data_IF_626585636305
#
_entry.id   IF_626585636305
#
_cell.length_a   1.000
_cell.length_b   1.000
_cell.length_c   1.000
_cell.angle_alpha   90.00
_cell.angle_beta   90.00
_cell.angle_gamma   90.00
#
_symmetry.space_group_name_H-M   'P 1'
#
loop_
_entity.id
_entity.type
_entity.pdbx_description
1 polymer ?
#
# COMPACT_ATOMS: atom_id res chain seq x y z
N UNK A 1 -19.57 13.14 2.41
CA UNK A 1 -20.66 12.47 1.71
C UNK A 1 -21.89 13.09 0.99
N UNK A 2 -21.17 13.33 -0.44
CA UNK A 2 -22.18 13.74 -1.53
C UNK A 2 -23.21 13.35 -1.84
N UNK A 3 -24.72 14.10 -1.92
CA UNK A 3 -25.64 13.77 -2.39
C UNK A 3 -26.10 14.37 -3.51
N UNK A 4 -26.61 13.80 -4.10
CA UNK A 4 -27.61 14.26 -5.78
C UNK A 4 -29.02 14.97 -4.96
N UNK A 5 -28.88 16.51 -4.81
CA UNK A 5 -30.09 17.04 -4.70
C UNK A 5 -31.15 17.06 -5.69
N UNK A 6 -31.19 17.02 -7.11
CA UNK A 6 -31.88 17.68 -7.93
C UNK A 6 -31.60 16.57 -9.01
N UNK A 7 -32.35 16.66 -10.26
CA UNK A 7 -32.33 15.84 -11.62
C UNK A 7 -31.13 15.57 -11.95
N UNK A 8 -30.66 15.10 -13.03
CA UNK A 8 -29.05 14.98 -13.74
C UNK A 8 -29.56 15.44 -14.88
N UNK A 9 -29.57 16.58 -15.59
CA UNK A 9 -29.21 16.75 -17.25
C UNK A 9 -27.72 17.01 -17.60
N UNK A 10 -27.73 17.23 -19.00
CA UNK A 10 -26.75 16.81 -20.22
C UNK A 10 -26.94 17.91 -20.15
N UNK A 11 -25.90 18.63 -20.26
CA UNK A 11 -25.43 20.22 -20.92
C UNK A 11 -24.99 19.82 -22.68
N UNK A 12 -25.23 20.71 -23.66
CA UNK A 12 -24.91 20.50 -25.14
C UNK A 12 -23.28 21.52 -24.49
N UNK A 13 -22.61 21.03 -25.47
CA UNK A 13 -20.92 21.36 -24.97
C UNK A 13 -20.63 23.05 -26.01
N UNK A 14 -21.83 22.68 -26.94
CA UNK A 14 -21.94 23.59 -28.13
C UNK A 14 -22.91 25.55 -27.38
N UNK A 15 -23.64 24.77 -27.02
CA UNK A 15 -24.91 26.09 -26.90
C UNK A 15 -25.12 26.03 -25.61
N UNK A 16 -24.94 25.23 -25.09
CA UNK A 16 -25.44 25.03 -23.45
C UNK A 16 -26.76 24.90 -23.11
N UNK A 17 -27.67 24.71 -23.69
CA UNK A 17 -28.79 23.80 -23.69
C UNK A 17 -29.42 22.68 -22.93
N UNK A 18 -29.97 22.94 -21.70
CA UNK A 18 -30.47 21.50 -21.10
C UNK A 18 -30.94 20.37 -21.58
N UNK A 19 -30.37 19.45 -21.88
CA UNK A 19 -31.10 18.05 -22.23
C UNK A 19 -31.66 16.92 -21.33
N UNK A 20 -32.50 16.87 -21.34
CA UNK A 20 -33.24 16.17 -20.12
C UNK A 20 -33.00 14.48 -20.56
N UNK A 21 -33.31 13.49 -19.77
CA UNK A 21 -32.98 11.90 -19.92
C UNK A 21 -33.80 11.51 -20.77
N UNK A 22 -34.64 11.62 -20.71
CA UNK A 22 -35.95 11.62 -21.71
C UNK A 22 -35.77 11.68 -23.19
N UNK A 23 -34.82 12.80 -23.54
CA UNK A 23 -34.66 13.07 -25.07
C UNK A 23 -33.43 12.11 -25.29
N UNK A 24 -32.54 11.25 -24.59
CA UNK A 24 -31.79 10.53 -24.90
C UNK A 24 -32.09 9.93 -26.18
N UNK A 25 -32.97 8.71 -26.53
CA UNK A 25 -33.43 8.58 -27.33
C UNK A 25 -33.44 9.30 -28.98
N UNK A 26 -33.94 10.56 -28.76
CA UNK A 26 -33.76 11.40 -29.44
C UNK A 26 -32.58 12.12 -30.05
N UNK A 27 -31.77 12.24 -28.92
CA UNK A 27 -30.35 12.54 -29.49
C UNK A 27 -29.91 11.47 -30.13
N UNK A 28 -29.88 10.07 -29.74
CA UNK A 28 -28.87 9.31 -30.51
C UNK A 28 -30.03 8.31 -32.12
N UNK A 29 -30.67 9.46 -32.29
CA UNK A 29 -31.51 9.28 -33.56
C UNK A 29 -30.61 9.38 -34.71
N UNK A 30 -30.85 8.68 -36.24
CA UNK A 30 -30.38 9.23 -37.11
C UNK A 30 -31.13 10.49 -37.96
N UNK A 31 -32.22 10.39 -37.51
CA UNK A 31 -33.23 11.34 -38.16
C UNK A 31 -33.00 12.49 -37.13
N UNK A 32 -32.82 12.61 -36.24
CA UNK A 32 -32.55 14.06 -35.65
C UNK A 32 -30.90 14.43 -35.82
N UNK A 33 -30.31 13.74 -36.64
CA UNK A 33 -28.74 14.17 -37.15
C UNK A 33 -27.53 13.15 -36.33
N UNK A 34 -27.89 12.31 -35.95
CA UNK A 34 -26.90 11.49 -34.88
C UNK A 34 -26.39 10.71 -36.05
N UNK A 35 -25.17 10.64 -36.41
CA UNK A 35 -24.28 9.74 -36.76
C UNK A 35 -23.09 9.02 -36.77
N UNK A 36 -22.58 8.00 -36.91
CA UNK A 36 -20.78 7.31 -37.10
C UNK A 36 -20.32 7.98 -37.52
N UNK A 37 -19.10 8.52 -36.92
CA UNK A 37 -18.35 8.96 -37.80
C UNK A 37 -16.89 8.25 -37.32
N UNK A 38 -16.36 7.54 -38.38
CA UNK A 38 -15.35 6.87 -38.39
C UNK A 38 -13.78 7.62 -38.28
N UNK A 39 -13.14 6.95 -37.77
CA UNK A 39 -11.68 8.05 -37.36
C UNK A 39 -10.52 6.90 -37.94
N UNK A 40 -11.38 5.69 -38.55
CA UNK A 40 -9.92 5.02 -39.46
C UNK A 40 -11.15 4.23 -40.36
N UNK A 41 -11.45 5.16 -41.81
CA UNK A 41 -11.81 4.64 -42.87
C UNK A 41 -11.14 3.42 -43.34
N UNK A 42 -11.67 2.07 -43.35
CA UNK A 42 -11.23 1.17 -44.46
C UNK A 42 -10.53 -0.18 -43.02
N UNK A 43 -10.43 0.52 -41.85
CA UNK A 43 -10.15 -0.86 -41.12
C UNK A 43 -11.51 -2.21 -40.45
N UNK A 44 -11.07 -3.63 -40.76
CA UNK A 44 -12.08 -4.34 -40.75
C UNK A 44 -12.48 -4.13 -39.54
N UNK A 45 -12.53 -4.11 -38.10
CA UNK A 45 -12.90 -4.34 -37.18
C UNK A 45 -13.35 -2.67 -36.88
N UNK A 46 -14.67 -2.09 -36.47
CA UNK A 46 -15.45 -1.37 -36.66
C UNK A 46 -15.99 -1.03 -35.07
N UNK A 47 -14.99 -0.21 -34.21
CA UNK A 47 -14.53 0.12 -33.01
C UNK A 47 -15.35 1.79 -32.89
N UNK A 48 -15.89 1.74 -31.71
CA UNK A 48 -16.64 2.77 -31.24
C UNK A 48 -16.35 3.22 -29.77
N UNK A 49 -15.49 4.66 -29.46
CA UNK A 49 -15.29 5.21 -28.22
C UNK A 49 -16.65 5.70 -27.86
N UNK A 50 -17.34 5.56 -27.04
CA UNK A 50 -18.50 6.61 -27.00
C UNK A 50 -19.00 6.23 -25.12
N UNK A 51 -19.31 7.59 -24.43
CA UNK A 51 -19.41 7.29 -23.31
C UNK A 51 -20.52 6.80 -22.68
N UNK A 52 -21.22 5.96 -21.57
CA UNK A 52 -21.92 5.62 -20.97
C UNK A 52 -23.35 6.54 -20.88
N UNK A 53 -23.07 8.33 -21.10
CA UNK A 53 -23.70 9.30 -21.06
C UNK A 53 -24.84 8.70 -22.35
N UNK A 54 -24.35 8.19 -23.24
CA UNK A 54 -25.72 7.61 -24.43
C UNK A 54 -25.97 6.63 -24.22
N UNK A 55 -25.59 5.52 -23.31
CA UNK A 55 -26.12 3.98 -23.13
C UNK A 55 -27.69 4.37 -22.80
N UNK A 56 -28.13 3.31 -23.48
CA UNK A 56 -30.24 3.63 -23.33
C UNK A 56 -30.02 2.52 -22.23
N UNK A 57 -28.86 1.48 -21.50
CA UNK A 57 -29.36 0.67 -20.62
C UNK A 57 -28.93 1.20 -19.15
N UNK A 58 -28.32 3.03 -19.03
CA UNK A 58 -27.86 3.24 -17.68
C UNK A 58 -28.04 4.58 -17.52
N UNK A 59 -28.91 4.98 -15.87
CA UNK A 59 -29.67 6.10 -16.21
C UNK A 59 -28.62 7.21 -15.68
N UNK A 60 -28.76 8.66 -15.93
CA UNK A 60 -27.71 9.70 -16.09
C UNK A 60 -27.99 9.65 -14.29
N UNK A 61 -29.00 9.44 -13.80
CA UNK A 61 -29.03 9.50 -12.14
C UNK A 61 -27.68 8.61 -11.65
N UNK A 62 -27.88 7.57 -12.12
CA UNK A 62 -26.87 6.29 -11.48
C UNK A 62 -25.42 6.34 -12.33
N UNK A 63 -24.81 7.38 -13.73
CA UNK A 63 -23.87 7.51 -13.62
C UNK A 63 -23.26 8.94 -12.36
N UNK A 64 -23.90 9.62 -12.46
CA UNK A 64 -23.97 10.58 -11.84
C UNK A 64 -23.27 10.41 -9.92
N UNK A 65 -24.49 9.45 -9.72
CA UNK A 65 -24.21 8.98 -8.39
C UNK A 65 -22.93 8.15 -8.22
N UNK A 66 -22.66 7.13 -8.90
CA UNK A 66 -21.47 6.44 -8.99
C UNK A 66 -20.19 7.61 -9.31
N UNK A 67 -20.14 8.92 -10.31
CA UNK A 67 -19.17 9.86 -10.22
C UNK A 67 -18.55 10.02 -8.75
N UNK A 68 -20.27 10.73 -7.78
CA UNK A 68 -20.20 11.37 -7.07
C UNK A 68 -19.38 9.80 -5.59
N UNK A 69 -19.85 8.74 -5.62
CA UNK A 69 -18.96 7.80 -4.70
C UNK A 69 -17.67 7.61 -5.15
N UNK A 70 -17.10 7.70 -6.57
CA UNK A 70 -15.91 7.81 -7.03
C UNK A 70 -15.31 9.34 -6.26
N UNK A 71 -15.01 10.59 -6.38
CA UNK A 71 -14.93 11.43 -5.66
C UNK A 71 -14.68 11.55 -4.43
N UNK A 72 -15.69 10.62 -3.59
CA UNK A 72 -15.60 10.43 -2.24
C UNK A 72 -14.58 9.67 -2.03
N UNK A 73 -14.58 8.00 -2.74
CA UNK A 73 -12.86 7.44 -2.83
C UNK A 73 -12.05 8.25 -2.96
N UNK A 74 -11.83 8.80 -4.19
CA UNK A 74 -10.80 10.00 -4.73
C UNK A 74 -10.14 11.03 -3.64
N UNK A 75 -11.04 11.70 -2.75
CA UNK A 75 -10.96 12.27 -1.24
C UNK A 75 -9.94 11.47 -0.30
N UNK A 76 -10.75 10.27 -0.34
CA UNK A 76 -10.03 9.32 0.92
C UNK A 76 -8.37 8.62 -0.07
N UNK A 77 -7.74 9.04 -1.52
CA UNK A 77 -6.99 8.60 -1.61
C UNK A 77 -7.21 6.62 -2.33
N UNK A 78 -8.77 6.92 -2.15
CA UNK A 78 -8.92 5.64 -3.31
C UNK A 78 -9.38 5.93 -4.66
N UNK A 79 -8.33 5.32 -5.58
CA UNK A 79 -8.49 6.00 -7.03
C UNK A 79 -9.44 4.96 -7.92
N UNK A 80 -9.55 3.84 -7.57
CA UNK A 80 -10.00 2.29 -8.03
C UNK A 80 -11.29 2.94 -8.70
N UNK A 81 -11.80 3.47 -7.73
CA UNK A 81 -13.68 3.89 -8.32
C UNK A 81 -13.74 4.73 -9.07
N UNK A 82 -12.42 6.06 -9.26
CA UNK A 82 -12.55 6.75 -10.22
C UNK A 82 -11.59 6.50 -11.55
N UNK A 83 -10.95 5.44 -11.03
CA UNK A 83 -10.43 5.11 -12.25
C UNK A 83 -11.45 4.07 -13.19
N UNK A 84 -12.38 3.41 -12.42
CA UNK A 84 -13.52 2.38 -13.39
C UNK A 84 -14.44 3.55 -14.17
N UNK A 85 -14.82 4.07 -13.36
CA UNK A 85 -15.88 5.34 -13.82
C UNK A 85 -15.60 6.38 -15.12
N UNK A 86 -14.01 6.41 -14.88
CA UNK A 86 -13.33 7.34 -16.12
C UNK A 86 -13.35 6.24 -17.28
N UNK A 87 -13.00 5.10 -17.20
CA UNK A 87 -12.60 4.02 -17.98
C UNK A 87 -13.71 3.54 -18.43
N UNK A 88 -14.99 3.41 -17.80
CA UNK A 88 -16.10 2.50 -18.13
C UNK A 88 -17.27 3.70 -18.24
N UNK A 89 -17.35 4.75 -17.55
CA UNK A 89 -18.69 5.89 -18.12
C UNK A 89 -17.92 6.98 -18.80
N UNK A 90 -16.67 7.50 -18.69
CA UNK A 90 -16.65 8.29 -19.62
C UNK A 90 -15.86 7.84 -20.60
N UNK A 91 -15.85 6.84 -21.11
CA UNK A 91 -14.98 6.29 -22.20
C UNK A 91 -14.00 6.91 -22.50
N UNK A 92 -13.10 7.48 -21.48
CA UNK A 92 -11.67 8.11 -21.76
C UNK A 92 -10.80 7.39 -20.82
N UNK A 93 -9.53 7.37 -21.41
CA UNK A 93 -8.32 7.13 -20.37
C UNK A 93 -8.16 7.71 -18.69
N UNK A 94 -7.99 6.84 -17.82
CA UNK A 94 -7.95 7.95 -16.43
C UNK A 94 -6.17 7.54 -16.67
N UNK A 95 -5.68 9.11 -16.77
CA UNK A 95 -4.79 9.89 -16.88
C UNK A 95 -4.39 9.79 -15.63
N UNK A 96 -3.59 9.64 -14.56
CA UNK A 96 -3.23 9.74 -12.91
C UNK A 96 -2.88 10.54 -12.92
N UNK A 97 -3.10 11.89 -12.61
CA UNK A 97 -1.83 13.31 -12.41
C UNK A 97 -1.67 12.90 -11.24
N UNK A 98 -0.42 11.88 -11.12
CA UNK A 98 0.44 12.18 -9.79
C UNK A 98 1.44 13.26 -10.09
N UNK A 99 0.80 14.81 -10.01
CA UNK A 99 1.86 15.42 -9.59
C UNK A 99 2.92 15.26 -8.10
N UNK A 100 3.72 15.06 -8.44
CA UNK A 100 4.50 14.37 -7.29
C UNK A 100 4.33 15.45 -6.34
N UNK A 101 4.15 14.73 -5.38
CA UNK A 101 3.98 15.47 -3.77
C UNK A 101 5.08 16.22 -3.45
N UNK A 102 5.65 17.16 -4.17
CA UNK A 102 6.90 18.05 -3.80
C UNK A 102 7.37 18.45 -2.82
N UNK A 103 5.99 18.69 -1.69
CA UNK A 103 6.41 19.07 -0.42
C UNK A 103 5.20 17.84 0.44
N UNK A 104 5.75 17.25 1.21
CA UNK A 104 5.48 16.60 2.50
C UNK A 104 5.61 17.34 3.80
N UNK A 105 4.70 18.17 4.21
CA UNK A 105 4.35 19.12 5.16
C UNK A 105 4.57 18.27 6.48
N UNK A 106 6.11 18.12 7.13
CA UNK A 106 6.20 17.10 7.86
C UNK A 106 5.15 17.23 9.24
N UNK A 107 5.11 19.26 9.64
CA UNK A 107 4.34 19.14 10.78
C UNK A 107 2.83 18.93 10.79
N UNK A 108 2.77 18.30 9.54
CA UNK A 108 1.16 18.09 9.49
C UNK A 108 0.65 16.61 9.71
N UNK A 109 1.85 15.72 9.53
CA UNK A 109 1.46 14.19 9.94
C UNK A 109 2.56 14.13 10.95
N UNK A 110 3.14 14.28 11.59
CA UNK A 110 4.16 14.24 12.67
C UNK A 110 2.94 14.38 13.93
N UNK A 111 3.18 13.01 14.57
CA UNK A 111 2.28 13.11 16.05
C UNK A 111 3.39 12.54 16.69
N UNK A 112 2.87 13.28 18.42
CA UNK A 112 3.22 11.94 19.43
C UNK A 112 2.56 10.87 19.58
N UNK A 113 2.71 9.67 19.53
CA UNK A 113 2.03 8.48 19.94
C UNK A 113 2.12 8.34 21.02
N UNK A 114 2.71 8.82 22.10
CA UNK A 114 2.84 8.42 23.69
C UNK A 114 3.02 6.86 23.40
N UNK A 115 3.66 5.79 22.80
CA UNK A 115 4.33 4.63 23.01
C UNK A 115 4.83 4.25 21.80
N UNK A 116 5.89 3.22 21.60
CA UNK A 116 6.04 3.16 20.18
C UNK A 116 5.44 2.31 19.38
N UNK A 117 4.25 1.82 19.95
CA UNK A 117 3.17 1.37 18.78
C UNK A 117 1.95 1.88 19.38
N UNK A 118 0.79 2.94 18.55
CA UNK A 118 -0.63 3.34 19.13
C UNK A 118 -1.10 2.23 18.94
N UNK A 119 -1.86 2.30 19.90
CA UNK A 119 -3.31 1.52 20.09
C UNK A 119 -4.25 0.67 18.94
N UNK A 120 -3.93 2.07 17.74
CA UNK A 120 -4.69 1.97 16.71
C UNK A 120 -4.48 0.47 15.88
N UNK A 121 -2.56 0.70 15.79
CA UNK A 121 -1.56 -0.47 15.00
C UNK A 121 -2.73 -1.94 15.16
N UNK A 122 -2.79 -3.23 14.50
CA UNK A 122 -3.06 -4.06 14.76
C UNK A 122 -1.83 -5.48 13.96
N UNK A 123 -1.20 -4.87 12.95
CA UNK A 123 0.05 -5.80 12.41
C UNK A 123 1.23 -5.07 12.47
N UNK A 124 2.25 -5.62 12.75
CA UNK A 124 3.45 -4.96 12.69
C UNK A 124 4.60 -5.39 10.89
N UNK A 125 4.93 -5.39 9.97
CA UNK A 125 5.72 -5.17 8.79
C UNK A 125 7.08 -4.77 9.01
N UNK A 126 8.07 -4.90 8.08
CA UNK A 126 9.02 -4.33 8.18
C UNK A 126 9.49 -4.34 6.67
N UNK A 127 9.90 -3.42 6.52
CA UNK A 127 11.01 -3.35 5.07
C UNK A 127 12.52 -2.82 5.46
N UNK A 128 13.41 -3.70 4.52
CA UNK A 128 14.84 -3.64 4.88
C UNK A 128 15.40 -2.93 3.75
N UNK A 129 16.60 -1.76 3.43
CA UNK A 129 17.15 -1.62 2.12
C UNK A 129 18.42 -1.82 2.24
N UNK A 130 19.01 -2.61 1.90
CA UNK A 130 20.94 -3.21 2.09
C UNK A 130 21.47 -2.12 0.61
N UNK A 131 22.69 -1.47 1.69
CA UNK A 131 23.59 -0.81 0.96
C UNK A 131 24.55 -1.18 1.71
N UNK A 132 26.23 -0.85 0.56
CA UNK A 132 27.35 -1.03 1.15
C UNK A 132 27.88 -1.44 2.35
N UNK A 133 27.41 -0.57 3.55
CA UNK A 133 27.67 -0.03 4.40
C UNK A 133 26.80 0.07 5.85
N UNK A 134 25.64 -0.44 5.14
CA UNK A 134 24.20 -0.08 5.89
C UNK A 134 23.42 -1.13 5.68
N UNK A 135 22.72 -1.62 6.92
CA UNK A 135 21.06 -2.02 6.39
C UNK A 135 19.72 -0.47 7.37
N UNK A 136 19.01 -0.37 6.06
CA UNK A 136 18.02 0.82 6.54
C UNK A 136 16.82 0.09 6.76
N UNK A 137 16.26 -0.08 8.06
CA UNK A 137 15.22 -0.32 8.47
C UNK A 137 13.39 0.29 8.57
N UNK A 138 12.52 -0.16 8.16
CA UNK A 138 11.15 0.52 8.05
C UNK A 138 10.52 -0.19 8.80
N UNK A 139 9.86 0.08 9.93
CA UNK A 139 8.45 -0.69 10.56
C UNK A 139 7.60 -0.16 10.51
N UNK A 140 7.20 -0.57 9.83
CA UNK A 140 5.30 -0.34 9.65
C UNK A 140 4.16 -1.15 10.64
N UNK A 141 3.21 -0.31 10.71
CA UNK A 141 1.71 -0.61 11.71
C UNK A 141 1.22 0.02 10.62
N UNK A 142 0.11 -1.17 10.30
CA UNK A 142 -1.11 -1.33 9.34
C UNK A 142 -2.31 -1.12 10.67
N UNK A 143 -3.43 -0.22 10.56
CA UNK A 143 -4.69 -0.27 11.03
C UNK A 143 -6.17 -0.49 10.09
N UNK A 144 -7.08 -0.83 11.00
CA UNK A 144 -8.04 -0.92 10.11
C UNK A 144 -9.34 0.11 10.78
N UNK A 145 -8.63 0.97 11.84
CA UNK A 145 -9.61 1.92 12.39
C UNK A 145 -10.59 2.84 11.71
N UNK A 146 -9.58 3.01 10.31
CA UNK A 146 -10.24 3.42 9.48
C UNK A 146 -9.06 2.53 8.34
N UNK A 147 -10.10 2.55 7.19
CA UNK A 147 -9.75 1.23 6.56
C UNK A 147 -7.98 1.79 5.62
N UNK A 148 -7.37 1.19 5.36
CA UNK A 148 -5.98 1.31 4.99
C UNK A 148 -5.38 2.61 6.09
N UNK A 149 -5.31 2.75 6.89
CA UNK A 149 -4.50 3.88 7.79
C UNK A 149 -3.21 3.22 7.85
N UNK A 150 -1.73 4.00 7.79
CA UNK A 150 -0.66 3.16 7.62
C UNK A 150 -0.17 3.80 8.91
N UNK A 151 0.96 3.44 10.12
CA UNK A 151 1.59 4.26 10.74
C UNK A 151 3.13 3.71 11.04
N UNK A 152 3.95 4.69 10.35
CA UNK A 152 5.55 4.58 10.55
C UNK A 152 5.47 4.16 11.89
N UNK A 153 6.20 3.49 12.59
CA UNK A 153 6.48 3.24 13.92
C UNK A 153 7.88 3.08 14.53
N UNK A 154 8.98 2.50 13.42
CA UNK A 154 10.33 3.31 13.64
C UNK A 154 10.89 3.19 11.87
N UNK A 155 12.15 3.58 12.13
CA UNK A 155 13.21 3.97 10.59
C UNK A 155 14.79 3.97 11.98
N UNK A 156 15.62 2.73 11.76
CA UNK A 156 16.35 2.60 12.08
C UNK A 156 17.86 2.77 10.91
N UNK A 157 18.88 2.65 11.01
CA UNK A 157 20.07 2.41 10.22
C UNK A 157 20.73 1.83 11.22
N UNK A 158 21.14 0.30 10.50
CA UNK A 158 22.18 -0.02 11.69
C UNK A 158 23.43 -0.39 10.36
N UNK A 159 24.89 0.03 10.66
CA UNK A 159 25.68 0.57 10.63
C UNK A 159 26.79 -1.39 10.28
N UNK A 160 27.20 -1.60 9.13
CA UNK A 160 28.12 -3.02 9.11
C UNK A 160 27.23 -2.98 8.07
N UNK A 161 28.59 -3.76 6.75
CA UNK A 161 28.44 -4.38 5.67
C UNK A 161 27.74 -5.26 5.87
N UNK A 162 26.31 -6.09 4.79
CA UNK A 162 26.12 -6.35 4.88
C UNK A 162 25.77 -8.20 4.57
N UNK A 163 27.41 -8.04 3.84
CA UNK A 163 28.03 -9.62 3.56
C UNK A 163 28.72 -10.55 5.18
N UNK A 164 28.84 -9.43 6.01
CA UNK A 164 29.53 -9.94 7.36
C UNK A 164 28.23 -10.95 8.01
N UNK A 165 28.18 -11.64 8.68
CA UNK A 165 27.34 -12.60 9.66
C UNK A 165 27.04 -11.48 10.85
N UNK A 166 28.18 -11.09 10.98
CA UNK A 166 28.41 -9.83 12.42
C UNK A 166 27.17 -9.05 12.19
N UNK A 167 27.49 -8.41 10.73
CA UNK A 167 26.42 -7.08 10.91
C UNK A 167 24.53 -7.95 10.49
N UNK A 168 24.55 -8.69 10.09
CA UNK A 168 23.11 -10.14 9.51
C UNK A 168 22.76 -10.06 10.95
N UNK A 169 23.59 -10.66 11.72
CA UNK A 169 23.20 -10.94 13.45
C UNK A 169 22.43 -9.73 14.05
N UNK A 170 23.17 -8.36 14.11
CA UNK A 170 22.49 -7.48 14.22
C UNK A 170 20.94 -7.09 13.98
N UNK A 171 20.69 -7.03 12.72
CA UNK A 171 19.83 -7.16 12.06
C UNK A 171 18.58 -8.14 11.96
N UNK A 172 19.20 -9.49 12.61
CA UNK A 172 18.23 -10.20 13.29
C UNK A 172 17.96 -10.00 14.42
N UNK A 173 18.56 -9.44 15.37
CA UNK A 173 18.55 -8.91 16.98
C UNK A 173 17.29 -7.90 16.80
N UNK A 174 17.23 -6.63 16.01
CA UNK A 174 16.61 -5.94 15.50
C UNK A 174 14.65 -6.40 15.34
N UNK A 175 15.04 -7.21 14.27
CA UNK A 175 13.63 -7.48 13.64
C UNK A 175 13.39 -8.31 14.46
N UNK A 176 13.70 -9.13 15.76
CA UNK A 176 13.41 -9.90 16.58
C UNK A 176 12.93 -9.74 17.61
N UNK A 177 13.13 -7.84 17.86
CA UNK A 177 12.53 -6.88 18.87
C UNK A 177 11.36 -7.32 18.94
N UNK A 178 10.45 -7.04 20.33
CA UNK A 178 9.44 -6.97 20.49
C UNK A 178 8.94 -5.15 20.87
N UNK A 179 8.19 -4.41 20.27
CA UNK A 179 7.86 -3.38 20.51
C UNK A 179 6.32 -3.15 21.44
N UNK A 180 6.57 -2.10 22.37
CA UNK A 180 5.19 -2.10 23.33
C UNK A 180 4.51 -1.46 22.63
N UNK A 181 3.09 -1.91 22.64
CA UNK A 181 1.68 -1.22 22.24
C UNK A 181 1.47 -0.16 23.45
N UNK A 182 0.79 1.02 23.37
CA UNK A 182 0.09 1.38 24.44
C UNK A 182 -0.26 1.13 25.31
N UNK A 183 -1.09 0.26 25.52
CA UNK A 183 -1.60 -0.48 26.20
C UNK A 183 -1.25 -1.78 26.94
N UNK A 184 0.45 -2.01 26.65
CA UNK A 184 0.71 -2.62 27.80
C UNK A 184 1.40 -4.19 26.77
N UNK A 185 0.59 -4.48 25.66
CA UNK A 185 0.64 -5.58 24.70
C UNK A 185 2.01 -5.32 23.71
N UNK A 186 2.88 -6.63 23.93
CA UNK A 186 3.97 -6.49 23.19
C UNK A 186 3.88 -7.04 21.52
N UNK A 187 4.27 -6.34 20.53
CA UNK A 187 3.97 -6.70 19.44
C UNK A 187 5.12 -7.32 18.62
N UNK A 188 5.32 -7.99 17.84
CA UNK A 188 6.57 -8.31 16.96
C UNK A 188 5.97 -8.00 15.50
N UNK A 189 7.25 -8.23 14.48
CA UNK A 189 7.27 -7.84 13.44
C UNK A 189 6.67 -9.21 12.66
N UNK A 190 6.03 -9.11 11.75
CA UNK A 190 4.62 -10.32 11.15
C UNK A 190 5.47 -10.90 10.00
N UNK A 191 6.40 -9.85 9.35
CA UNK A 191 7.19 -9.91 7.88
C UNK A 191 8.02 -8.78 7.54
N UNK A 192 9.23 -9.23 7.12
CA UNK A 192 9.98 -8.49 6.44
C UNK A 192 10.50 -8.19 5.29
N UNK A 193 10.25 -7.72 4.59
CA UNK A 193 11.10 -7.35 3.34
C UNK A 193 12.62 -7.38 3.11
N UNK A 194 13.53 -8.04 2.64
CA UNK A 194 14.53 -7.56 2.43
C UNK A 194 15.10 -7.53 0.93
N UNK A 195 15.51 -5.95 0.54
CA UNK A 195 15.91 -5.92 -0.60
C UNK A 195 17.04 -7.05 -1.19
N UNK A 196 17.20 -7.60 -2.08
CA UNK A 196 18.31 -8.50 -2.57
C UNK A 196 18.80 -8.14 -4.21
N UNK A 197 18.25 -6.76 -4.58
CA UNK A 197 18.64 -6.26 -5.57
C UNK A 197 19.88 -5.56 -6.09
N UNK A 198 20.75 -5.36 -5.05
CA UNK A 198 21.87 -4.51 -4.50
C UNK A 198 23.10 -5.10 -4.78
N UNK A 199 24.56 -4.41 -4.82
CA UNK A 199 25.69 -4.93 -4.99
C UNK A 199 26.14 -6.29 -3.96
N UNK A 200 25.47 -6.18 -3.18
CA UNK A 200 25.52 -7.59 -2.03
C UNK A 200 24.81 -8.54 -2.18
N UNK A 201 23.93 -8.84 -3.19
CA UNK A 201 22.42 -9.33 -3.44
C UNK A 201 22.97 -11.46 -2.87
N UNK A 202 23.58 -11.37 -3.56
CA UNK A 202 24.37 -12.87 -3.24
C UNK A 202 24.36 -13.47 -1.69
N UNK A 203 24.50 -12.53 -0.88
CA UNK A 203 25.20 -12.74 0.30
C UNK A 203 23.84 -12.60 1.43
N UNK A 204 22.64 -11.78 0.34
CA UNK A 204 21.30 -11.49 1.22
C UNK A 204 20.67 -12.47 1.13
N UNK A 205 20.67 -12.78 -0.26
CA UNK A 205 20.31 -14.32 -1.09
C UNK A 205 20.44 -15.25 -0.37
N UNK A 206 21.18 -15.48 0.10
CA UNK A 206 21.95 -16.54 1.40
C UNK A 206 21.30 -16.50 2.92
N UNK A 207 21.16 -14.90 3.27
CA UNK A 207 20.76 -14.64 4.38
C UNK A 207 19.14 -15.10 4.50
N UNK A 208 18.11 -14.48 3.57
CA UNK A 208 17.42 -14.50 3.11
C UNK A 208 16.52 -16.80 3.19
N UNK A 209 17.79 -16.91 2.71
CA UNK A 209 17.29 -18.80 2.10
C UNK A 209 16.58 -19.59 3.51
N UNK A 210 17.35 -19.49 4.37
CA UNK A 210 17.13 -19.84 5.70
C UNK A 210 15.70 -19.49 7.17
N UNK A 211 15.77 -18.19 6.61
CA UNK A 211 14.58 -17.47 7.86
C UNK A 211 13.41 -17.51 7.30
N UNK A 212 12.66 -17.89 6.30
CA UNK A 212 11.21 -17.90 5.89
C UNK A 212 10.87 -18.47 7.36
N UNK A 213 11.19 -19.27 8.27
CA UNK A 213 10.66 -19.53 9.52
C UNK A 213 10.23 -18.25 10.56
N UNK A 214 11.48 -17.28 10.76
CA UNK A 214 11.66 -16.00 10.85
C UNK A 214 10.81 -15.14 9.93
N UNK A 215 9.49 -15.47 9.29
CA UNK A 215 9.35 -14.62 8.21
C UNK A 215 10.16 -13.74 7.23
N UNK A 216 11.34 -13.75 6.89
CA UNK A 216 12.13 -12.36 6.43
C UNK A 216 11.78 -13.27 4.90
N UNK A 217 11.58 -12.19 3.79
CA UNK A 217 11.40 -12.70 2.64
C UNK A 217 12.28 -11.58 1.77
N UNK A 218 12.69 -12.53 0.51
CA UNK A 218 14.03 -11.63 -0.33
C UNK A 218 12.73 -10.68 -1.19
N UNK A 219 13.43 -9.62 -1.40
CA UNK A 219 12.52 -9.06 -2.68
C UNK A 219 13.21 -8.66 -3.74
N UNK A 220 12.82 -8.56 -5.10
CA UNK A 220 13.48 -8.64 -6.24
C UNK A 220 12.12 -7.44 -6.83
N UNK A 221 12.77 -5.98 -7.12
CA UNK A 221 11.49 -5.33 -7.62
C UNK A 221 11.80 -6.01 -9.11
N UNK A 222 10.46 -6.07 -10.24
CA UNK A 222 10.23 -5.54 -11.03
C UNK A 222 9.56 -4.32 -11.49
N UNK A 223 10.89 -4.03 -12.41
CA UNK A 223 10.20 -2.86 -13.34
C UNK A 223 9.55 -3.01 -14.36
N UNK A 224 8.35 -3.95 -14.21
CA UNK A 224 7.64 -4.11 -15.49
C UNK A 224 6.30 -3.22 -15.14
N UNK A 225 6.08 -1.88 -16.05
CA UNK A 225 4.88 -1.37 -15.63
C UNK A 225 3.68 -1.78 -15.54
N UNK A 226 2.96 -3.05 -15.85
CA UNK A 226 1.99 -4.07 -15.54
C UNK A 226 2.01 -5.32 -14.29
N UNK A 227 3.26 -4.85 -13.88
CA UNK A 227 3.78 -5.97 -12.59
C UNK A 227 2.77 -6.01 -12.12
N UNK A 228 1.48 -7.06 -11.42
CA UNK A 228 0.81 -7.51 -10.12
C UNK A 228 1.79 -6.93 -9.17
N UNK A 229 1.02 -6.50 -7.90
CA UNK A 229 1.90 -6.30 -6.96
C UNK A 229 2.56 -7.23 -6.27
N UNK A 230 1.88 -8.52 -6.30
CA UNK A 230 2.42 -9.77 -6.24
C UNK A 230 1.68 -10.80 -7.51
N UNK A 231 2.31 -11.43 -7.90
CA UNK A 231 1.31 -12.42 -9.04
C UNK A 231 1.03 -14.12 -7.95
N UNK A 232 -0.26 -13.69 -6.91
CA UNK A 232 -0.75 -14.73 -6.50
C UNK A 232 -1.00 -15.74 -7.49
N UNK A 233 -1.34 -15.95 -8.30
CA UNK A 233 -1.09 -17.36 -9.18
C UNK A 233 0.26 -18.55 -8.98
N UNK A 234 1.48 -17.36 -9.33
CA UNK A 234 2.73 -17.71 -9.25
C UNK A 234 3.32 -17.00 -7.81
N UNK A 235 3.08 -17.53 -6.74
CA UNK A 235 4.07 -17.72 -5.35
C UNK A 235 4.71 -18.41 -5.72
N UNK A 236 5.58 -18.63 -6.34
CA UNK A 236 7.12 -19.65 -6.64
C UNK A 236 7.92 -18.39 -5.63
N UNK A 237 7.52 -18.67 -4.33
CA UNK A 237 9.16 -18.88 -3.34
C UNK A 237 9.94 -19.79 -4.08
N UNK A 238 10.78 -19.01 -4.94
CA UNK A 238 12.35 -19.63 -5.82
C UNK A 238 12.87 -20.68 -4.56
N UNK A 239 13.74 -21.20 -4.88
CA UNK A 239 14.30 -22.48 -4.19
C UNK A 239 15.27 -21.12 -3.04
N UNK A 240 15.66 -19.86 -3.29
CA UNK A 240 15.82 -18.94 -2.18
C UNK A 240 14.63 -18.23 -1.48
N UNK A 241 13.36 -18.62 -1.48
CA UNK A 241 12.29 -17.10 -0.93
C UNK A 241 12.37 -15.85 -1.09
N UNK A 242 12.80 -15.78 -2.69
CA UNK A 242 12.42 -14.52 -3.29
C UNK A 242 10.88 -13.96 -3.70
N UNK A 243 11.12 -12.76 -3.51
CA UNK A 243 9.23 -12.63 -4.25
C UNK A 243 9.37 -11.12 -4.96
N UNK A 244 9.02 -11.40 -6.32
CA UNK A 244 8.75 -10.37 -7.23
C UNK A 244 8.01 -9.48 -7.20
N UNK A 245 8.48 -8.12 -6.43
CA UNK A 245 7.06 -6.66 -6.05
C UNK A 245 6.88 -5.92 -7.36
N UNK A 246 5.76 -6.07 -7.74
CA UNK A 246 5.46 -4.78 -8.59
C UNK A 246 5.50 -3.60 -7.93
N UNK A 247 6.99 -2.93 -7.70
CA UNK A 247 7.37 -1.49 -7.36
C UNK A 247 6.63 -0.73 -7.66
N UNK A 248 5.72 -0.24 -8.60
CA UNK A 248 5.09 0.87 -9.42
C UNK A 248 3.84 0.88 -8.48
N UNK A 249 2.73 -0.22 -8.92
CA UNK A 249 1.79 0.02 -8.53
C UNK A 249 1.41 0.25 -7.14
N UNK A 250 2.64 -0.02 -5.85
CA UNK A 250 2.65 0.42 -4.42
C UNK A 250 3.12 2.03 -4.29
N UNK A 251 4.22 2.02 -5.17
CA UNK A 251 4.40 3.82 -5.22
C UNK A 251 3.25 4.40 -5.83
N UNK A 252 2.43 4.48 -6.47
CA UNK A 252 1.23 4.35 -6.89
C UNK A 252 0.09 5.20 -6.12
N UNK A 253 0.31 3.48 -5.23
CA UNK A 253 -0.67 4.05 -3.68
C UNK A 253 0.20 4.51 -3.07
N UNK A 254 0.79 4.54 -2.33
CA UNK A 254 1.46 5.42 -1.53
C UNK A 254 1.52 6.70 -1.56
N UNK A 255 1.76 6.85 -2.83
CA UNK A 255 1.99 8.54 -3.06
C UNK A 255 0.21 8.88 -3.26
N UNK A 256 -0.51 8.11 -3.52
CA UNK A 256 -2.01 8.42 -3.31
C UNK A 256 -2.41 8.64 -2.01
N UNK A 257 -1.79 7.91 -0.67
CA UNK A 257 -2.28 8.17 0.41
C UNK A 257 -1.08 9.35 0.98
N UNK A 258 0.05 9.59 0.98
CA UNK A 258 1.06 10.68 1.18
C UNK A 258 0.34 12.03 0.09
N UNK A 259 -0.76 12.05 -0.54
CA UNK A 259 -1.39 13.22 -1.35
C UNK A 259 -2.44 13.59 -0.25
N UNK A 260 -3.00 12.62 1.17
CA UNK A 260 -3.84 12.75 2.07
C UNK A 260 -3.62 13.76 2.82
N UNK A 261 -4.48 15.24 3.18
CA UNK A 261 -3.60 16.02 4.07
C UNK A 261 -4.46 15.94 5.61
N UNK A 262 -5.65 15.53 5.26
CA UNK A 262 -6.13 15.39 6.68
C UNK A 262 -6.38 13.88 7.44
N UNK A 263 -6.18 14.06 8.97
CA UNK A 263 -6.46 12.59 9.24
C UNK A 263 -7.47 11.78 8.89
N UNK A 264 -7.79 10.19 8.64
CA UNK A 264 -8.35 9.92 7.93
C UNK A 264 -8.52 8.33 7.36
N UNK A 265 -9.12 8.19 6.71
CA UNK A 265 -9.22 7.16 5.81
C UNK A 265 -7.73 7.02 4.62
N UNK A 266 -6.97 6.18 4.92
CA UNK A 266 -5.70 5.94 3.92
C UNK A 266 -4.72 6.93 4.21
N UNK A 267 -4.74 7.34 5.74
CA UNK A 267 -3.73 8.69 5.71
C UNK A 267 -2.39 7.82 6.42
N UNK A 268 -1.57 8.53 6.17
CA UNK A 268 -0.08 7.97 6.46
C UNK A 268 0.90 8.56 7.86
N UNK A 269 0.45 8.25 9.21
CA UNK A 269 1.14 8.77 10.39
C UNK A 269 2.52 8.34 10.72
N UNK A 270 3.59 9.38 10.94
CA UNK A 270 4.78 9.77 11.51
C UNK A 270 5.03 9.43 13.17
N UNK A 271 5.80 8.91 13.56
CA UNK A 271 6.14 9.47 15.21
C UNK A 271 7.17 10.63 15.13
N UNK A 272 6.74 11.61 15.89
CA UNK A 272 7.79 12.40 15.97
C UNK A 272 8.82 12.10 16.90
N UNK A 273 9.84 11.48 16.22
CA UNK A 273 11.00 10.75 16.49
C UNK A 273 12.54 11.94 15.56
N UNK A 274 13.36 11.78 16.23
CA UNK A 274 14.13 12.81 15.64
C UNK A 274 15.29 12.00 14.74
N UNK A 275 14.83 10.56 14.60
CA UNK A 275 14.86 10.41 12.57
C UNK A 275 14.19 10.63 11.36
N UNK A 276 13.01 10.97 12.43
CA UNK A 276 11.85 11.48 10.97
C UNK A 276 11.87 12.73 11.05
N UNK A 277 13.37 13.11 10.63
CA UNK A 277 13.13 14.37 9.60
C UNK A 277 13.14 14.99 8.65
N UNK A 278 13.64 16.17 8.05
CA UNK A 278 13.42 16.85 6.82
C UNK A 278 14.04 15.45 5.80
N UNK A 279 15.53 15.34 6.26
CA UNK A 279 16.22 14.03 4.94
C UNK A 279 15.53 12.96 4.95
N UNK A 280 14.06 12.68 6.07
CA UNK A 280 13.59 11.20 5.53
C UNK A 280 12.77 11.64 4.75
N UNK A 281 11.61 12.41 4.91
CA UNK A 281 10.83 12.83 4.01
C UNK A 281 11.43 13.26 2.63
N UNK A 282 12.43 13.44 3.07
CA UNK A 282 13.13 14.12 1.12
C UNK A 282 13.46 13.04 0.67
N UNK A 283 14.03 11.97 1.21
CA UNK A 283 13.96 10.48 0.84
C UNK A 283 12.52 9.89 0.84
N UNK A 284 11.71 10.25 0.77
CA UNK A 284 10.32 9.53 1.06
C UNK A 284 9.78 10.39 -0.05
N UNK A 285 10.18 11.42 -0.64
CA UNK A 285 9.85 11.83 -1.87
C UNK A 285 10.75 12.07 -2.98
N UNK A 286 11.77 11.10 -2.93
CA UNK A 286 13.09 11.17 -3.87
C UNK A 286 12.54 10.83 -5.34
N UNK A 287 11.41 10.44 -5.47
CA UNK A 287 11.17 10.02 -6.98
C UNK A 287 9.95 10.62 -7.91
N UNK A 288 9.82 10.87 -9.02
CA UNK A 288 8.67 11.77 -9.63
C UNK A 288 8.27 10.89 -10.83
N UNK A 289 7.03 10.69 -11.14
CA UNK A 289 6.85 9.94 -11.87
C UNK A 289 6.92 9.95 -13.62
N UNK A 290 7.42 9.89 -14.39
CA UNK A 290 7.87 10.49 -15.61
C UNK A 290 6.44 10.12 -16.87
N UNK A 291 6.41 10.99 -17.76
CA UNK A 291 5.65 11.12 -18.77
C UNK A 291 5.67 9.24 -19.18
N UNK A 292 6.20 8.26 -19.30
CA UNK A 292 6.27 7.44 -19.51
C UNK A 292 5.47 5.87 -18.55
N UNK A 293 4.98 6.90 -17.33
CA UNK A 293 4.46 6.09 -16.61
C UNK A 293 5.91 5.27 -15.45
N UNK A 294 6.86 5.23 -15.24
CA UNK A 294 7.96 4.94 -14.67
C UNK A 294 8.18 5.64 -13.46
N UNK A 295 9.00 5.45 -12.21
CA UNK A 295 8.98 6.22 -11.51
C UNK A 295 11.11 6.32 -11.71
N UNK A 296 11.28 7.80 -11.80
CA UNK A 296 12.57 8.59 -12.01
C UNK A 296 12.91 8.89 -10.61
N UNK A 297 13.98 8.61 -10.11
CA UNK A 297 14.97 9.24 -8.91
C UNK A 297 15.04 10.65 -9.49
N UNK A 298 14.53 11.67 -8.63
CA UNK A 298 14.75 13.21 -8.44
C UNK A 298 16.02 13.87 -7.59
N UNK A 299 16.04 12.80 -6.60
CA UNK A 299 17.17 12.73 -5.52
C UNK A 299 18.08 11.61 -5.47
N UNK A 300 19.10 12.46 -5.02
CA UNK A 300 20.25 11.29 -4.84
C UNK A 300 19.79 9.85 -4.14
N UNK A 301 19.22 9.94 -2.88
CA UNK A 301 18.98 9.31 -1.68
C UNK A 301 17.87 8.97 -2.00
N UNK A 302 16.75 7.40 -2.05
CA UNK A 302 15.80 7.19 -1.78
C UNK A 302 15.56 5.70 -0.90
N UNK A 303 16.25 5.92 0.00
CA UNK A 303 16.21 4.51 1.07
C UNK A 303 15.06 4.31 1.66
N UNK A 304 14.66 5.63 2.07
CA UNK A 304 13.02 5.58 2.61
C UNK A 304 11.88 5.27 2.03
N UNK A 305 12.02 5.81 0.83
CA UNK A 305 11.02 5.13 0.08
C UNK A 305 10.63 3.58 -0.63
N UNK A 306 12.11 3.33 -0.83
CA UNK A 306 11.93 2.12 -1.05
C UNK A 306 11.83 1.22 0.19
N UNK A 307 12.62 1.18 1.42
CA UNK A 307 12.06 0.70 2.85
C UNK A 307 10.54 0.88 2.77
N UNK A 308 9.63 1.74 2.90
CA UNK A 308 8.13 2.15 2.88
C UNK A 308 7.71 0.68 1.69
N UNK A 309 7.67 1.28 0.72
CA UNK A 309 7.39 -0.50 -0.78
C UNK A 309 7.60 -1.19 -0.14
N UNK A 310 8.74 -2.26 0.13
CA UNK A 310 8.92 -3.01 0.63
C UNK A 310 8.19 -4.29 2.35
N UNK A 311 8.42 -2.59 2.99
CA UNK A 311 6.98 -2.93 4.02
C UNK A 311 5.29 -3.00 3.51
N UNK A 312 5.31 -2.13 3.13
CA UNK A 312 3.78 -2.04 1.91
C UNK A 312 3.72 -4.08 1.11
N UNK A 313 4.48 -4.34 0.75
CA UNK A 313 4.87 -5.17 0.22
C UNK A 313 4.19 -6.20 1.04
N UNK A 314 4.61 -6.50 2.18
CA UNK A 314 4.94 -7.95 3.50
C UNK A 314 3.61 -8.21 3.56
N UNK A 315 2.71 -7.04 3.32
CA UNK A 315 1.09 -7.37 3.65
C UNK A 315 0.49 -8.07 3.21
N UNK A 316 0.91 -8.04 1.82
CA UNK A 316 -0.04 -8.65 0.71
C UNK A 316 0.66 -10.43 0.55
N UNK A 317 2.51 -10.48 0.71
CA UNK A 317 2.95 -11.71 1.02
C UNK A 317 2.78 -12.44 1.90
N UNK A 318 1.99 -12.04 3.00
CA UNK A 318 1.58 -12.98 4.26
C UNK A 318 0.16 -12.74 4.08
N UNK A 319 -0.56 -12.53 3.14
CA UNK A 319 -2.03 -12.49 2.77
C UNK A 319 -3.16 -11.77 3.54
N UNK A 320 -2.76 -11.34 4.48
CA UNK A 320 -3.73 -10.92 5.50
C UNK A 320 -3.84 -9.64 4.95
N UNK A 321 -5.27 -10.04 5.56
CA UNK A 321 -6.69 -8.94 4.88
C UNK A 321 -7.07 -7.90 6.58
N UNK A 322 -6.33 -7.11 6.37
CA UNK A 322 -5.94 -6.17 7.48
C UNK A 322 -7.37 -5.43 8.13
N UNK A 323 -8.37 -5.03 7.23
CA UNK A 323 -10.29 -4.76 7.40
C UNK A 323 -10.83 -5.83 8.55
N UNK A 324 -10.09 -7.48 8.57
CA UNK A 324 -10.68 -7.69 8.65
C UNK A 324 -10.33 -8.64 10.18
N UNK A 325 -9.03 -7.88 10.91
CA UNK A 325 -8.60 -8.03 12.34
C UNK A 325 -9.25 -7.74 12.94
N UNK A 326 -10.36 -8.45 13.93
CA UNK A 326 -10.82 -7.48 15.42
C UNK A 326 -9.62 -6.77 15.74
N UNK A 327 -8.75 -7.76 16.52
CA UNK A 327 -7.63 -8.07 17.62
C UNK A 327 -6.48 -7.58 16.80
N UNK A 328 -5.61 -6.89 17.36
CA UNK A 328 -4.38 -6.66 17.23
C UNK A 328 -3.32 -8.47 17.25
N UNK A 329 -2.46 -8.35 16.24
CA UNK A 329 -1.59 -9.32 16.83
C UNK A 329 -0.62 -9.16 17.67
N UNK A 330 -0.97 -9.71 18.83
CA UNK A 330 0.09 -9.77 20.09
C UNK A 330 0.74 -10.86 20.33
N UNK A 331 2.32 -10.95 20.43
CA UNK A 331 3.64 -11.71 20.81
C UNK A 331 2.95 -11.71 21.96
N UNK A 332 2.13 -13.39 22.41
CA UNK A 332 2.38 -14.16 23.58
C UNK A 332 3.72 -14.40 23.90
N UNK A 333 4.19 -13.54 24.79
CA UNK A 333 5.67 -14.02 25.13
C UNK A 333 5.85 -15.21 25.96
N UNK A 334 6.80 -15.99 26.10
CA UNK A 334 6.92 -17.18 27.04
C UNK A 334 6.61 -16.81 28.22
N UNK A 335 5.64 -16.55 28.62
CA UNK A 335 5.76 -16.40 30.53
C UNK A 335 6.84 -16.58 30.87
N UNK A 336 8.12 -15.73 31.25
CA UNK A 336 9.27 -16.12 32.62
C UNK A 336 7.82 -16.77 33.56
N UNK A 337 8.40 -17.95 34.08
CA UNK A 337 7.64 -18.57 34.99
C UNK A 337 8.59 -17.84 36.08
N UNK A 338 8.25 -17.16 36.32
CA UNK A 338 8.99 -16.18 37.52
C UNK A 338 8.39 -17.64 38.47
N UNK A 339 9.38 -18.46 38.79
CA UNK A 339 9.29 -19.58 39.68
C UNK A 339 8.83 -19.01 41.68
N UNK A 340 7.30 -18.40 41.23
CA UNK A 340 6.68 -18.41 42.72
C UNK A 340 6.51 -19.40 43.07
N UNK A 341 8.00 -19.69 44.54
CA UNK A 341 7.98 -21.25 45.03
C UNK A 341 6.19 -21.46 46.08
N UNK A 342 5.28 -21.63 45.47
CA UNK A 342 4.28 -22.20 46.25
C UNK A 342 4.46 -22.44 47.98
N UNK A 343 4.29 -22.00 49.04
CA UNK A 343 4.54 -22.74 50.53
C UNK A 343 4.05 -24.14 50.50
N UNK A 344 3.57 -24.55 49.27
CA UNK A 344 3.19 -26.31 49.19
C UNK A 344 3.58 -27.56 49.00
N UNK A 345 4.91 -27.09 48.23
CA UNK A 345 5.82 -28.71 47.81
C UNK A 345 4.74 -29.46 47.14
N UNK A 346 4.23 -29.20 45.95
CA UNK A 346 3.66 -30.23 45.26
C UNK A 346 4.22 -29.67 43.42
N UNK A 347 4.30 -30.64 42.66
CA UNK A 347 4.95 -30.31 41.43
C UNK A 347 3.66 -31.38 40.87
N UNK A 348 3.12 -29.98 39.85
CA UNK A 348 1.70 -30.16 38.67
C UNK A 348 3.04 -30.59 38.01
N UNK A 349 3.60 -31.65 37.50
CA UNK A 349 3.52 -31.55 35.60
C UNK A 349 2.32 -32.03 34.97
N UNK A 350 1.87 -30.60 33.77
CA UNK A 350 1.25 -31.52 33.20
C UNK A 350 1.37 -31.15 31.69
N UNK A 351 1.47 -32.18 31.07
CA UNK A 351 2.30 -32.08 29.43
C UNK A 351 1.05 -31.17 28.72
N UNK A 352 1.12 -30.39 27.69
CA UNK A 352 1.07 -29.78 26.65
C UNK A 352 1.42 -29.60 25.48
N UNK A 353 1.72 -31.14 24.66
CA UNK A 353 2.69 -31.02 23.55
C UNK A 353 1.86 -32.32 22.75
N UNK A 354 0.55 -31.98 22.02
CA UNK A 354 -0.03 -32.67 20.88
C UNK A 354 -1.08 -31.94 20.13
N UNK A 355 -1.35 -31.45 18.95
CA UNK A 355 -2.32 -30.99 18.34
C UNK A 355 -1.91 -29.79 17.88
N UNK A 356 -1.24 -29.84 16.72
CA UNK A 356 -1.81 -28.30 15.87
C UNK A 356 -0.85 -28.56 14.32
N UNK A 357 -1.90 -30.04 14.13
CA UNK A 357 -1.86 -30.18 12.86
C UNK A 357 -3.58 -30.60 12.04
N UNK A 358 -3.48 -29.55 11.34
CA UNK A 358 -4.92 -29.41 10.84
C UNK A 358 -5.64 -28.46 10.83
N UNK A 359 -5.38 -27.18 10.03
CA UNK A 359 -6.47 -26.95 9.52
C UNK A 359 -5.83 -25.60 8.52
#
# INVERSE_FOLDING_TARGET
NYKLKGEVTLGCEKCGAVIYERQKREMMSEENGAKWIPQNPGHQHKGYLIPSFYSPWVSWRKIASEFLEAVQFLKTGDEGYMRVWQNTRNARPFLKKLDGVDIVDRNKRVESYGAEVPNRVKILTAGVDTQDDRFEILVLGWSNTNSGELYVIDYKVIMGDPQFVSSQKKLDAYLSKSFTRADGGQMRIQATGVDTGGHRGKAIDEYVKYRLPDRIFGIKGSSQRFAPVINKTMMQLTTRNLVMIGTVKIKDNFYGKLAITEAGVNFVHFPDIPIINKRFFDMLTAEKRDEKGLYVQIRKRNEAIDCMVYAIAMIDVIMVNVDTLVSPILHVGEQSIASGQDENGTSIGSSFNEKMDAY
#
